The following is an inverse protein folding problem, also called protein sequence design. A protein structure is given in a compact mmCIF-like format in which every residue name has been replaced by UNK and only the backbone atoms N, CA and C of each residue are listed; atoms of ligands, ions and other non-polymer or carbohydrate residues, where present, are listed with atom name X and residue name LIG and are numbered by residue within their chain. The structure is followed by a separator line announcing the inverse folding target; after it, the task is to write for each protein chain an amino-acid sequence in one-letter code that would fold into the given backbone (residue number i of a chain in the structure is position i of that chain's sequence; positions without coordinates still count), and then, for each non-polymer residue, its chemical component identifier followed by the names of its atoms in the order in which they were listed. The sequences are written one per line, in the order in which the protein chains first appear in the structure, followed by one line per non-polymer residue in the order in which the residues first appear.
data_IF_623442204558
#
_entry.id   IF_623442204558
#
_cell.length_a   1.000
_cell.length_b   1.000
_cell.length_c   1.000
_cell.angle_alpha   90.00
_cell.angle_beta   90.00
_cell.angle_gamma   90.00
#
_symmetry.space_group_name_H-M   'P 1'
#
loop_
_entity.id
_entity.type
_entity.pdbx_description
1 polymer ?
#
# COMPACT_ATOMS: atom_id res chain seq x y z
N UNK A 1 -22.03 -22.01 -12.80
CA UNK A 1 -20.78 -22.62 -12.67
C UNK A 1 -20.36 -21.60 -11.10
N UNK A 2 -19.78 -22.36 -9.84
CA UNK A 2 -19.14 -21.69 -8.93
C UNK A 2 -17.75 -21.62 -9.65
N UNK A 3 -17.55 -20.33 -10.06
CA UNK A 3 -16.30 -20.31 -10.48
C UNK A 3 -14.96 -20.16 -9.09
N UNK A 4 -14.35 -21.35 -9.10
CA UNK A 4 -13.69 -21.59 -8.38
C UNK A 4 -11.95 -20.88 -8.87
N UNK A 5 -11.33 -19.67 -8.35
CA UNK A 5 -10.33 -18.74 -8.77
C UNK A 5 -9.38 -18.87 -7.49
N UNK A 6 -8.13 -19.71 -7.49
CA UNK A 6 -7.04 -19.53 -6.42
C UNK A 6 -6.00 -19.24 -6.81
N UNK A 7 -5.53 -18.03 -7.74
CA UNK A 7 -4.22 -17.89 -8.43
C UNK A 7 -3.79 -16.41 -7.43
N UNK A 8 -4.92 -15.82 -6.49
CA UNK A 8 -4.50 -14.92 -5.33
C UNK A 8 -5.80 -14.29 -5.01
N UNK A 9 -5.57 -13.72 -3.78
CA UNK A 9 -6.56 -12.90 -3.41
C UNK A 9 -7.02 -12.00 -3.70
N UNK A 10 -6.12 -10.79 -4.68
CA UNK A 10 -6.27 -9.89 -5.06
C UNK A 10 -7.58 -9.98 -6.37
N UNK A 11 -8.21 -11.49 -6.37
CA UNK A 11 -9.12 -11.59 -7.09
C UNK A 11 -10.72 -11.41 -6.87
N UNK A 12 -10.69 -11.14 -5.72
CA UNK A 12 -11.86 -11.23 -4.68
C UNK A 12 -12.81 -9.88 -5.21
N UNK A 13 -13.91 -9.55 -5.40
CA UNK A 13 -14.71 -8.62 -6.00
C UNK A 13 -15.86 -8.44 -4.43
N UNK A 14 -15.94 -7.05 -4.45
CA UNK A 14 -16.56 -6.49 -3.50
C UNK A 14 -17.79 -7.19 -3.53
N UNK A 15 -18.09 -7.53 -2.22
CA UNK A 15 -19.73 -7.66 -1.68
C UNK A 15 -20.81 -6.79 -1.89
N UNK A 16 -22.07 -7.32 -2.12
CA UNK A 16 -23.62 -6.14 -2.37
C UNK A 16 -23.48 -4.85 -1.13
N UNK A 17 -22.83 -5.53 -0.24
CA UNK A 17 -22.92 -4.54 1.00
C UNK A 17 -21.61 -3.56 1.19
N UNK A 18 -20.72 -3.81 0.48
CA UNK A 18 -19.66 -2.74 0.11
C UNK A 18 -19.89 -2.32 -1.28
N UNK A 19 -20.52 -2.73 -1.84
CA UNK A 19 -20.98 -2.18 -3.30
C UNK A 19 -21.97 -0.83 -2.43
N UNK A 20 -22.99 -1.16 -2.08
CA UNK A 20 -23.58 0.01 -1.02
C UNK A 20 -23.19 0.79 -0.30
N UNK A 21 -22.09 0.63 0.30
CA UNK A 21 -21.38 1.64 1.11
C UNK A 21 -20.68 2.30 0.15
N UNK A 22 -19.97 1.92 -0.89
CA UNK A 22 -19.35 2.82 -2.38
C UNK A 22 -20.27 4.02 -2.77
N UNK A 23 -21.79 3.59 -2.93
CA UNK A 23 -22.48 4.05 -3.33
C UNK A 23 -23.22 5.58 -2.51
N UNK A 24 -23.35 4.87 -1.44
CA UNK A 24 -24.06 5.31 -0.29
C UNK A 24 -22.97 6.84 -0.08
N UNK A 25 -21.61 6.72 -0.01
CA UNK A 25 -20.37 7.26 0.76
C UNK A 25 -20.68 8.73 0.28
N UNK A 26 -20.54 9.76 1.01
CA UNK A 26 -20.15 10.89 0.82
C UNK A 26 -18.35 11.64 0.57
N UNK A 27 -18.42 12.13 -0.65
CA UNK A 27 -17.65 12.09 -1.21
C UNK A 27 -17.20 13.88 -1.55
N UNK A 28 -16.16 14.23 -1.68
CA UNK A 28 -15.53 15.43 -1.80
C UNK A 28 -13.90 15.60 -3.18
N UNK A 29 -13.16 16.56 -2.73
CA UNK A 29 -12.01 16.76 -3.28
C UNK A 29 -11.03 16.52 -2.18
N UNK A 30 -10.41 15.25 -2.56
CA UNK A 30 -9.20 14.88 -1.55
C UNK A 30 -7.95 15.81 -1.79
N UNK A 31 -7.72 16.24 -3.06
CA UNK A 31 -6.44 17.50 -3.27
C UNK A 31 -6.96 18.78 -2.24
N UNK A 32 -8.04 18.91 -1.76
CA UNK A 32 -8.26 19.92 -0.79
C UNK A 32 -8.45 19.33 0.39
N UNK A 33 -8.66 18.36 0.73
CA UNK A 33 -8.82 17.61 2.06
C UNK A 33 -10.62 17.58 2.61
N UNK A 34 -11.16 17.73 1.33
CA UNK A 34 -12.37 17.84 1.55
C UNK A 34 -13.15 16.47 1.17
N UNK A 35 -12.96 15.49 0.92
CA UNK A 35 -13.31 14.49 1.08
C UNK A 35 -13.87 13.17 2.51
N UNK A 36 -14.83 13.61 3.01
CA UNK A 36 -15.18 12.77 4.55
C UNK A 36 -14.84 11.48 4.56
N UNK A 37 -15.18 10.36 3.38
CA UNK A 37 -14.68 9.46 3.59
C UNK A 37 -13.17 8.90 3.65
N UNK A 38 -12.66 9.70 2.59
CA UNK A 38 -11.05 9.06 2.93
C UNK A 38 -10.90 9.44 3.85
N UNK A 39 -11.10 10.94 4.93
CA UNK A 39 -10.46 11.15 6.11
C UNK A 39 -10.91 10.36 6.84
N UNK A 40 -12.12 9.64 7.21
CA UNK A 40 -12.67 8.40 7.79
C UNK A 40 -11.50 7.57 7.82
N UNK A 41 -11.46 7.21 6.44
CA UNK A 41 -11.17 5.77 6.46
C UNK A 41 -9.45 6.02 6.76
N UNK A 42 -8.36 7.65 6.70
CA UNK A 42 -7.43 7.44 7.33
C UNK A 42 -7.26 7.58 8.92
N UNK A 43 -8.03 7.91 9.01
CA UNK A 43 -8.24 8.69 10.76
C UNK A 43 -8.11 7.06 11.11
N UNK A 44 -9.54 6.39 10.65
CA UNK A 44 -9.35 4.92 11.37
C UNK A 44 -8.33 3.89 11.27
N UNK A 45 -7.86 3.98 10.08
CA UNK A 45 -6.37 2.89 9.89
C UNK A 45 -5.66 3.49 10.97
N UNK A 46 -5.07 4.85 11.10
CA UNK A 46 -4.12 5.49 12.05
C UNK A 46 -4.40 5.13 13.25
N UNK A 47 -5.70 5.60 13.68
CA UNK A 47 -6.21 4.96 15.38
C UNK A 47 -5.99 3.38 15.48
N UNK A 48 -6.10 2.20 14.03
CA UNK A 48 -6.06 1.22 14.36
C UNK A 48 -4.25 0.46 14.57
N UNK A 49 -3.96 1.49 14.22
CA UNK A 49 -2.07 0.62 14.07
C UNK A 49 -1.58 1.71 15.19
N UNK A 50 -2.20 2.56 15.75
CA UNK A 50 -1.41 3.35 16.53
C UNK A 50 -0.23 4.30 16.29
N UNK A 51 -0.95 5.14 15.16
CA UNK A 51 -0.09 6.04 14.64
C UNK A 51 -0.63 7.66 14.10
N UNK A 52 0.18 8.59 13.90
CA UNK A 52 -0.36 9.70 14.24
C UNK A 52 -1.21 10.27 12.68
N UNK A 53 -1.12 9.84 11.94
CA UNK A 53 -1.88 9.61 10.57
C UNK A 53 -1.46 8.72 9.37
N UNK A 54 -2.89 8.88 8.71
CA UNK A 54 -2.70 7.74 7.91
C UNK A 54 -2.82 8.43 6.10
N UNK A 55 -2.69 7.82 5.27
CA UNK A 55 -2.65 8.27 4.25
C UNK A 55 -3.35 7.02 2.72
N UNK A 56 -4.29 7.51 2.50
CA UNK A 56 -4.81 6.44 1.54
C UNK A 56 -4.28 6.32 -0.27
N UNK A 57 -3.67 5.87 -0.64
CA UNK A 57 -2.93 5.14 -2.11
C UNK A 57 -4.22 4.56 -2.73
N UNK A 58 -3.44 4.55 -4.10
CA UNK A 58 -4.58 3.70 -5.29
C UNK A 58 -3.86 2.26 -5.34
N UNK A 59 -2.75 1.90 -4.47
CA UNK A 59 -2.63 0.42 -4.76
C UNK A 59 -1.12 0.02 -3.39
N UNK A 60 -0.95 -0.64 -2.99
CA UNK A 60 0.28 -0.92 -2.01
C UNK A 60 1.66 -0.80 -2.73
N UNK A 61 1.58 -0.96 -4.09
CA UNK A 61 3.03 -0.18 -4.54
C UNK A 61 3.42 0.94 -4.88
N UNK A 62 2.17 1.98 -5.18
CA UNK A 62 2.65 2.99 -4.61
C UNK A 62 2.73 3.55 -3.06
N UNK A 63 2.19 2.94 -2.05
CA UNK A 63 2.22 3.22 -0.68
C UNK A 63 3.46 2.86 -0.08
N UNK A 64 4.08 1.49 -0.99
CA UNK A 64 5.63 1.56 -0.85
C UNK A 64 6.23 2.64 -1.35
N UNK A 65 6.26 2.92 -2.51
CA UNK A 65 7.05 3.80 -3.31
C UNK A 65 7.18 5.28 -2.43
N UNK A 66 5.80 5.40 -2.29
CA UNK A 66 6.26 6.75 -1.17
C UNK A 66 6.62 6.43 0.27
N UNK A 67 6.50 5.71 0.94
CA UNK A 67 6.89 5.22 2.09
C UNK A 67 8.76 5.59 2.00
N UNK A 68 9.40 4.74 1.40
CA UNK A 68 10.30 4.47 0.84
C UNK A 68 10.89 6.26 0.76
N UNK A 69 10.18 6.76 -0.36
CA UNK A 69 10.83 8.30 -0.55
C UNK A 69 10.68 9.48 0.52
N UNK A 70 9.42 8.95 1.41
CA UNK A 70 9.32 9.88 2.52
C UNK A 70 10.35 9.55 3.74
N UNK A 71 11.05 8.66 3.62
CA UNK A 71 11.83 7.73 4.70
C UNK A 71 13.50 7.83 4.50
N UNK A 72 13.55 7.69 3.32
CA UNK A 72 14.84 7.89 2.72
C UNK A 72 15.39 9.16 2.61
N UNK A 73 16.89 9.46 2.95
CA UNK A 73 17.33 10.31 2.50
C UNK A 73 18.15 10.29 0.84
N UNK A 74 17.55 9.28 0.15
CA UNK A 74 18.17 8.83 -1.12
C UNK A 74 19.34 8.02 -0.41
N UNK A 75 19.59 7.44 0.22
CA UNK A 75 20.66 6.17 1.05
C UNK A 75 19.73 5.39 0.47
N UNK A 76 20.80 4.14 1.02
CA UNK A 76 20.58 2.67 1.14
C UNK A 76 19.34 2.39 2.29
N UNK A 77 18.73 1.35 1.10
CA UNK A 77 17.50 0.72 2.57
C UNK A 77 17.98 -0.62 2.52
N UNK A 78 17.87 -1.38 3.27
CA UNK A 78 18.02 -2.70 3.80
C UNK A 78 16.84 -3.26 3.74
N UNK A 79 16.57 -4.29 2.41
CA UNK A 79 15.63 -5.24 2.25
C UNK A 79 15.42 -6.34 2.26
N UNK A 80 14.75 -7.69 1.98
CA UNK A 80 14.48 -9.12 1.86
C UNK A 80 14.54 -9.31 0.44
N UNK A 81 15.52 -10.11 0.02
CA UNK A 81 16.18 -10.65 -1.31
C UNK A 81 14.59 -11.09 -1.96
N UNK A 82 13.66 -11.28 -0.97
CA UNK A 82 12.12 -11.82 -1.76
C UNK A 82 11.54 -10.98 -1.21
N UNK A 83 11.68 -9.82 -0.99
CA UNK A 83 9.94 -8.97 -0.86
C UNK A 83 9.56 -8.26 -1.68
N UNK A 84 8.18 -8.12 -1.74
CA UNK A 84 7.34 -7.46 -2.86
C UNK A 84 7.89 -6.32 -3.16
N UNK A 85 8.33 -5.41 -2.44
CA UNK A 85 9.21 -3.72 -3.19
C UNK A 85 10.60 -4.20 -4.10
N UNK A 86 11.26 -5.54 -3.92
CA UNK A 86 12.13 -6.09 -5.03
C UNK A 86 11.75 -6.40 -5.99
N UNK A 87 10.95 -7.11 -5.58
CA UNK A 87 10.75 -8.39 -6.77
C UNK A 87 9.75 -7.80 -7.56
N UNK A 88 8.49 -7.56 -7.67
CA UNK A 88 7.07 -6.94 -8.10
C UNK A 88 6.79 -5.45 -8.27
N UNK A 89 7.52 -4.39 -7.91
CA UNK A 89 7.40 -3.11 -8.19
C UNK A 89 8.26 -3.03 -9.08
N UNK A 90 8.36 -3.04 -10.20
CA UNK A 90 9.50 -2.61 -11.15
C UNK A 90 10.48 -2.00 -10.73
N UNK A 91 11.09 -1.89 -9.92
CA UNK A 91 12.14 -0.97 -8.72
C UNK A 91 11.68 0.23 -9.29
N UNK A 92 10.50 0.78 -8.63
CA UNK A 92 9.91 2.20 -8.73
C UNK A 92 10.31 2.88 -7.48
N UNK A 93 10.88 2.35 -6.37
CA UNK A 93 11.80 3.47 -5.12
C UNK A 93 12.93 3.44 -5.83
N UNK A 94 13.70 2.73 -6.33
CA UNK A 94 14.87 2.99 -7.43
C UNK A 94 15.50 3.81 -8.34
N UNK A 95 14.05 3.62 -9.28
CA UNK A 95 13.86 3.95 -10.20
C UNK A 95 13.72 5.67 -10.21
N UNK A 96 12.60 5.98 -9.74
CA UNK A 96 11.61 7.47 -9.41
C UNK A 96 12.28 7.67 -8.23
N UNK A 97 12.75 7.00 -7.07
CA UNK A 97 12.94 7.20 -5.79
C UNK A 97 14.43 8.02 -5.90
N UNK A 98 15.36 7.49 -6.95
CA UNK A 98 16.77 7.58 -7.10
C UNK A 98 17.57 7.02 -5.08
N UNK A 99 16.54 5.44 -4.70
CA UNK A 99 17.11 5.01 -3.68
C UNK A 99 17.51 3.59 -3.99
N UNK A 100 18.69 3.73 -3.39
CA UNK A 100 19.45 2.22 -3.37
C UNK A 100 18.76 1.21 -2.44
N UNK A 101 18.37 -0.23 -3.37
CA UNK A 101 17.81 -1.15 -2.43
C UNK A 101 18.83 -1.95 -2.27
N UNK A 102 19.07 -2.30 -0.68
CA UNK A 102 19.95 -3.52 -0.64
C UNK A 102 19.63 -5.08 -0.01
N UNK A 103 19.76 -5.53 -0.91
CA UNK A 103 18.77 -6.70 -0.53
C UNK A 103 19.61 -7.68 0.65
N UNK A 104 18.88 -8.59 1.38
CA UNK A 104 20.00 -9.27 2.54
C UNK A 104 19.44 -10.60 1.76
N UNK A 105 19.74 -11.48 2.03
CA UNK A 105 19.31 -12.99 1.62
C UNK A 105 18.57 -13.38 2.93
N UNK A 106 16.77 -13.77 3.46
CA UNK A 106 16.22 -14.54 4.15
C UNK A 106 16.47 -15.55 4.79
N UNK A 107 17.06 -16.17 3.46
CA UNK A 107 16.65 -17.93 3.43
C UNK A 107 17.48 -18.51 4.00
N UNK A 108 18.87 -17.83 4.52
CA UNK A 108 19.80 -18.20 5.46
C UNK A 108 19.97 -17.91 6.91
N UNK A 109 18.56 -16.87 7.36
CA UNK A 109 18.84 -16.52 8.56
C UNK A 109 17.68 -17.20 10.15
N UNK A 110 17.31 -18.42 9.67
CA UNK A 110 17.36 -19.36 10.49
C UNK A 110 15.76 -18.98 10.87
N UNK A 111 14.72 -17.90 10.86
CA UNK A 111 13.69 -18.03 11.54
C UNK A 111 12.38 -18.64 10.22
#
# INVERSE_FOLDING_TARGET
MIRVDLRSDTVTHPSPEMRRAMYEAELGDDVYGDDPTVNHLQERAAELLGKEAGLFVSSGTQGTSFNACACSTREEVLVGDQCHIMNNEAGGSMVLGSIVLYPIQLMNLGF
#
